data_IF_876612854125
#
_entry.id   IF_876612854125
#
_cell.length_a   1.000
_cell.length_b   1.000
_cell.length_c   1.000
_cell.angle_alpha   90.00
_cell.angle_beta   90.00
_cell.angle_gamma   90.00
#
_symmetry.space_group_name_H-M   'P 1'
#
loop_
_entity.id
_entity.type
_entity.pdbx_description
1 polymer ?
#
# COMPACT_ATOMS: atom_id res chain seq x y z
N UNK A 1 -4.93 20.05 -0.81
CA UNK A 1 -4.97 19.06 -2.06
C UNK A 1 -3.99 18.66 -3.04
N UNK A 2 -3.64 17.62 -3.04
CA UNK A 2 -2.99 17.13 -4.26
C UNK A 2 -3.95 16.50 -5.54
N UNK A 3 -3.66 16.93 -6.71
CA UNK A 3 -3.98 16.85 -8.05
C UNK A 3 -3.00 16.30 -8.61
N UNK A 4 -3.25 14.69 -9.34
CA UNK A 4 -2.40 13.79 -9.97
C UNK A 4 -3.36 13.63 -11.47
N UNK A 5 -2.43 13.36 -12.56
CA UNK A 5 -3.29 12.56 -13.57
C UNK A 5 -3.84 11.59 -13.79
N UNK A 6 -5.29 11.11 -14.48
CA UNK A 6 -6.03 9.84 -13.62
C UNK A 6 -5.62 9.39 -15.02
N UNK A 7 -4.97 8.48 -15.35
CA UNK A 7 -4.93 7.26 -16.26
C UNK A 7 -5.74 6.90 -16.29
N UNK A 8 -5.57 5.44 -17.07
CA UNK A 8 -6.38 4.65 -17.48
C UNK A 8 -7.11 3.92 -16.38
N UNK A 9 -6.52 3.51 -14.85
CA UNK A 9 -6.23 2.76 -14.00
C UNK A 9 -6.14 4.40 -12.47
N UNK A 10 -7.18 4.40 -11.47
CA UNK A 10 -6.60 5.43 -10.44
C UNK A 10 -5.33 4.60 -9.91
N UNK A 11 -4.04 5.71 -10.29
CA UNK A 11 -2.77 4.98 -9.86
C UNK A 11 -1.99 6.60 -9.26
N UNK A 12 -1.08 5.84 -8.68
CA UNK A 12 -0.19 6.97 -7.93
C UNK A 12 1.16 6.44 -7.60
N UNK A 13 2.13 7.52 -8.02
CA UNK A 13 3.39 7.00 -6.98
C UNK A 13 3.30 7.40 -5.58
N UNK A 14 3.78 6.40 -4.70
CA UNK A 14 3.54 6.24 -3.62
C UNK A 14 4.97 6.28 -2.97
N UNK A 15 5.67 6.73 -2.33
CA UNK A 15 7.21 6.69 -1.50
C UNK A 15 6.90 5.96 0.14
N UNK A 16 7.08 5.12 -0.21
CA UNK A 16 7.38 4.25 1.39
C UNK A 16 8.65 4.07 2.31
N UNK A 17 8.44 5.02 3.03
CA UNK A 17 10.05 4.84 4.13
C UNK A 17 9.52 4.06 5.22
N UNK A 18 10.37 2.77 5.44
CA UNK A 18 10.22 2.18 6.41
C UNK A 18 10.62 2.36 7.84
N UNK A 19 10.79 1.69 8.82
CA UNK A 19 10.73 2.22 10.36
C UNK A 19 12.64 1.76 10.59
N UNK A 20 13.41 1.60 9.29
CA UNK A 20 14.59 1.71 9.07
C UNK A 20 15.14 3.01 8.57
N UNK A 21 14.50 3.27 8.33
CA UNK A 21 14.35 4.69 7.25
C UNK A 21 14.46 4.56 6.01
N UNK A 22 14.95 3.17 5.47
CA UNK A 22 14.81 2.95 3.96
C UNK A 22 13.34 3.36 3.12
N UNK A 23 13.82 4.15 2.11
CA UNK A 23 12.67 4.36 0.93
C UNK A 23 12.81 4.05 -0.67
N UNK A 24 11.58 3.51 -1.09
CA UNK A 24 10.97 3.18 -2.04
C UNK A 24 9.62 3.81 -2.54
N UNK A 25 9.82 4.42 -3.90
CA UNK A 25 8.79 4.84 -4.53
C UNK A 25 8.03 2.98 -5.53
N UNK A 26 6.76 3.39 -5.26
CA UNK A 26 5.93 2.82 -6.16
C UNK A 26 5.12 3.01 -7.16
N UNK A 27 4.74 2.42 -8.11
CA UNK A 27 3.47 3.01 -8.39
C UNK A 27 2.01 1.99 -8.38
N UNK A 28 1.60 2.60 -7.52
CA UNK A 28 0.46 2.13 -6.77
C UNK A 28 -0.90 2.30 -7.21
N UNK A 29 -1.75 1.04 -7.23
CA UNK A 29 -3.62 1.16 -7.73
C UNK A 29 -3.88 1.37 -6.81
N UNK A 30 -4.62 2.60 -6.02
CA UNK A 30 -5.76 2.74 -5.28
C UNK A 30 -6.94 2.15 -5.55
N UNK A 31 -7.10 1.21 -4.71
CA UNK A 31 -8.11 -0.06 -4.28
C UNK A 31 -8.98 -0.21 -3.05
N UNK A 32 -10.26 0.53 -2.94
CA UNK A 32 -10.85 0.37 -1.35
C UNK A 32 -11.21 -0.76 -1.32
N UNK A 33 -10.84 -1.94 -2.18
CA UNK A 33 -11.28 -3.47 -2.23
C UNK A 33 -10.68 -4.12 -0.76
N UNK A 34 -8.97 -3.65 -0.78
CA UNK A 34 -8.14 -4.02 0.00
C UNK A 34 -8.43 -3.56 1.11
N UNK A 35 -8.26 -4.43 2.37
CA UNK A 35 -8.47 -3.55 3.47
C UNK A 35 -6.84 -3.16 3.85
N UNK A 36 -5.74 -3.36 3.71
CA UNK A 36 -4.64 -3.00 3.85
C UNK A 36 -3.79 -2.73 2.45
N UNK A 37 -2.90 -1.25 2.28
CA UNK A 37 -2.36 -1.50 1.83
C UNK A 37 -1.37 -2.46 1.45
N UNK A 38 -0.77 -2.35 0.25
CA UNK A 38 -0.02 -4.01 -0.73
C UNK A 38 1.17 -3.70 -0.91
N UNK A 39 2.52 -4.52 -0.60
CA UNK A 39 3.76 -3.93 -1.37
C UNK A 39 4.09 -5.87 -1.40
N UNK A 40 4.97 -5.76 -2.22
CA UNK A 40 5.58 -7.13 -2.86
C UNK A 40 6.55 -8.22 -1.45
N UNK A 41 6.25 -9.20 -1.45
CA UNK A 41 6.63 -9.87 -0.30
C UNK A 41 8.20 -9.67 -0.05
N UNK A 42 8.99 -9.70 -1.02
CA UNK A 42 10.07 -9.38 -0.74
C UNK A 42 10.41 -7.58 -0.29
N UNK A 43 9.70 -7.04 -0.34
CA UNK A 43 10.40 -5.21 0.31
C UNK A 43 10.04 -5.51 1.27
N UNK A 44 9.31 -6.10 2.02
CA UNK A 44 9.24 -6.14 3.89
C UNK A 44 10.02 -6.46 4.35
N UNK A 45 11.55 -7.19 3.49
CA UNK A 45 12.93 -7.25 4.39
C UNK A 45 13.20 -5.89 3.78
N UNK A 46 13.43 -5.19 2.93
CA UNK A 46 14.05 -4.02 2.72
C UNK A 46 13.57 -2.94 3.81
N UNK A 47 12.42 -3.09 4.16
CA UNK A 47 11.76 -2.34 5.29
C UNK A 47 12.29 -2.77 7.01
N UNK A 48 13.25 -3.62 7.17
CA UNK A 48 14.10 -3.63 8.40
C UNK A 48 13.20 -5.35 9.15
N UNK A 49 12.51 -5.67 8.06
CA UNK A 49 11.43 -7.18 8.56
C UNK A 49 12.88 -8.27 7.96
N UNK A 50 13.78 -8.91 8.86
CA UNK A 50 14.11 -10.02 8.42
C UNK A 50 13.29 -11.42 7.98
N UNK A 51 13.78 -12.00 7.27
CA UNK A 51 12.64 -13.18 6.93
C UNK A 51 12.28 -14.30 7.84
N UNK A 52 13.42 -14.46 9.24
CA UNK A 52 12.77 -15.27 10.07
C UNK A 52 11.58 -14.47 10.81
N UNK A 53 12.12 -13.20 11.05
CA UNK A 53 11.10 -12.73 12.03
C UNK A 53 9.85 -12.71 10.83
N UNK A 54 9.78 -12.33 9.64
CA UNK A 54 8.62 -11.93 9.05
C UNK A 54 7.83 -14.08 9.13
N UNK A 55 8.33 -15.00 8.81
CA UNK A 55 8.18 -16.20 8.71
C UNK A 55 7.67 -16.59 10.05
N UNK A 56 7.64 -15.82 11.41
CA UNK A 56 7.49 -16.15 13.20
C UNK A 56 5.99 -15.66 12.60
N UNK A 57 6.03 -14.29 12.45
CA UNK A 57 4.83 -13.19 12.63
C UNK A 57 3.92 -13.98 11.93
N UNK A 58 4.09 -14.51 10.43
CA UNK A 58 2.74 -14.86 9.35
C UNK A 58 2.14 -16.62 9.98
N UNK A 59 2.75 -17.03 11.31
CA UNK A 59 2.95 -18.21 11.84
C UNK A 59 1.66 -18.36 13.12
N UNK A 60 1.39 -17.30 13.44
CA UNK A 60 1.06 -16.68 14.54
C UNK A 60 0.25 -15.21 15.04
N UNK A 61 -1.11 -15.43 15.17
CA UNK A 61 -1.91 -13.91 15.96
C UNK A 61 -0.87 -13.36 16.85
N UNK A 62 -0.73 -11.56 16.50
CA UNK A 62 -1.74 -10.92 16.01
C UNK A 62 -1.67 -10.59 14.67
N UNK A 63 -0.70 -9.96 14.37
CA UNK A 63 0.06 -9.74 12.71
C UNK A 63 -0.09 -10.75 11.72
N UNK A 64 -0.96 -12.06 11.48
CA UNK A 64 -1.05 -12.90 10.91
C UNK A 64 -2.07 -12.39 9.82
N UNK A 65 -2.63 -12.34 8.95
CA UNK A 65 -3.84 -12.33 8.53
C UNK A 65 -3.84 -13.57 6.69
N UNK A 66 -4.98 -13.36 6.38
CA UNK A 66 -5.46 -14.37 5.49
C UNK A 66 -5.82 -13.17 4.87
N UNK A 67 -5.38 -12.92 3.48
CA UNK A 67 -6.03 -11.69 2.72
C UNK A 67 -6.37 -12.68 1.20
N UNK A 68 -7.56 -11.58 0.76
CA UNK A 68 -8.12 -12.00 -0.78
C UNK A 68 -7.17 -11.28 -1.71
N UNK A 69 -7.11 -12.01 -2.47
CA UNK A 69 -6.22 -10.90 -4.07
C UNK A 69 -6.42 -11.54 -4.84
N UNK A 70 -6.12 -10.70 -6.38
CA UNK A 70 -6.15 -11.56 -7.53
C UNK A 70 -5.61 -12.80 -7.90
N UNK A 71 -4.91 -13.04 -6.92
CA UNK A 71 -3.90 -14.18 -6.87
C UNK A 71 -4.75 -15.75 -5.83
N UNK A 72 -5.95 -15.26 -4.94
CA UNK A 72 -6.89 -15.73 -4.46
C UNK A 72 -6.09 -15.56 -2.99
N UNK A 73 -6.40 -16.75 -2.05
CA UNK A 73 -6.04 -16.26 -0.52
C UNK A 73 -4.83 -16.55 -0.24
N UNK A 74 -4.26 -15.31 0.45
CA UNK A 74 -2.73 -15.20 0.66
C UNK A 74 -2.52 -14.89 2.03
N UNK A 75 -2.05 -15.93 3.12
CA UNK A 75 -1.54 -15.46 4.34
C UNK A 75 -0.40 -14.60 4.54
N UNK A 76 -0.21 -14.08 5.12
CA UNK A 76 0.78 -12.95 5.00
C UNK A 76 0.27 -11.72 6.56
N UNK A 77 1.78 -11.22 6.81
CA UNK A 77 1.64 -10.64 7.63
C UNK A 77 1.11 -8.72 7.64
N UNK A 78 0.36 -8.14 8.50
CA UNK A 78 0.48 -6.65 8.51
C UNK A 78 1.47 -5.79 9.35
N UNK A 79 1.87 -5.44 8.93
CA UNK A 79 2.88 -4.75 9.69
C UNK A 79 2.85 -3.13 9.25
N UNK A 80 3.80 -2.40 9.93
CA UNK A 80 3.02 -0.71 9.99
C UNK A 80 4.68 -0.08 9.40
N UNK A 81 4.73 1.04 8.58
CA UNK A 81 5.18 1.55 7.86
C UNK A 81 6.17 2.80 8.59
N UNK A 82 6.95 3.22 8.74
CA UNK A 82 6.93 5.00 9.05
C UNK A 82 6.34 6.07 8.14
N UNK A 83 6.29 6.19 7.38
CA UNK A 83 5.45 7.43 6.65
C UNK A 83 4.99 6.67 4.71
N UNK A 84 4.08 7.06 4.23
CA UNK A 84 3.71 6.63 2.55
C UNK A 84 3.56 8.50 2.55
N UNK A 85 4.24 8.94 1.43
CA UNK A 85 4.04 10.63 0.86
C UNK A 85 3.17 10.01 -1.11
N UNK A 86 2.29 10.43 -0.60
CA UNK A 86 1.95 10.64 -2.05
C UNK A 86 1.49 12.17 -2.80
N UNK A 87 2.00 12.61 -3.71
CA UNK A 87 2.59 13.93 -4.03
C UNK A 87 2.37 15.35 -3.04
N UNK A 88 2.64 15.03 -1.77
CA UNK A 88 3.63 15.74 -0.71
C UNK A 88 2.65 15.45 -0.18
N UNK A 89 1.82 14.60 0.26
CA UNK A 89 1.06 14.11 1.40
C UNK A 89 1.68 13.02 2.39
N UNK A 90 1.85 13.49 3.30
CA UNK A 90 2.37 12.40 4.09
C UNK A 90 1.64 11.52 4.81
N UNK A 91 1.49 10.53 5.12
CA UNK A 91 0.33 9.84 5.81
C UNK A 91 1.43 8.75 6.88
N UNK A 92 1.11 8.78 7.71
CA UNK A 92 1.91 7.82 9.35
C UNK A 92 1.50 6.65 9.53
N UNK A 93 1.91 6.00 10.25
CA UNK A 93 1.22 4.64 11.20
C UNK A 93 0.43 3.83 9.87
N UNK A 94 0.68 3.84 8.68
CA UNK A 94 -0.32 2.99 7.75
C UNK A 94 0.07 1.53 7.80
N UNK A 95 -0.95 0.97 7.89
CA UNK A 95 -0.88 -0.70 7.75
C UNK A 95 -0.54 -1.15 6.62
N UNK A 96 0.74 -2.13 6.38
CA UNK A 96 0.58 -2.83 4.80
C UNK A 96 0.67 -4.23 5.16
N UNK A 97 0.55 -4.72 4.17
CA UNK A 97 0.26 -6.50 4.02
C UNK A 97 1.43 -6.37 3.23
N UNK A 98 2.93 -7.79 2.88
CA UNK A 98 3.13 -8.08 1.90
C UNK A 98 2.82 -9.21 1.50
N UNK A 99 2.59 -8.88 0.22
CA UNK A 99 1.83 -10.08 -0.67
C UNK A 99 2.44 -9.84 -2.21
N UNK A 100 3.05 -10.53 -3.24
CA UNK A 100 3.02 -10.60 -4.61
C UNK A 100 1.50 -10.56 -4.85
N UNK A 101 1.19 -9.22 -6.36
CA UNK A 101 0.81 -9.20 -6.67
C UNK A 101 0.66 -9.98 -8.06
N UNK A 102 -0.35 -10.66 -8.65
CA UNK A 102 -0.22 -11.05 -9.86
C UNK A 102 0.56 -10.31 -11.30
N UNK A 103 0.82 -10.32 -11.85
CA UNK A 103 2.19 -9.59 -12.66
C UNK A 103 1.12 -9.28 -13.77
N UNK A 104 -0.19 -9.55 -14.33
CA UNK A 104 -1.42 -8.95 -15.12
C UNK A 104 -1.70 -7.91 -14.52
N UNK A 105 -1.77 -7.56 -13.25
CA UNK A 105 -2.34 -6.34 -12.87
C UNK A 105 -1.52 -5.01 -13.15
N UNK A 106 -0.02 -5.07 -13.53
CA UNK A 106 0.49 -4.13 -13.64
C UNK A 106 0.74 -3.11 -12.82
N UNK A 107 0.52 -3.06 -11.33
CA UNK A 107 1.30 -2.34 -10.72
C UNK A 107 2.07 -3.25 -9.72
N UNK A 108 3.05 -2.62 -8.55
CA UNK A 108 3.96 -2.98 -7.81
C UNK A 108 3.23 -3.17 -6.50
N UNK A 109 2.52 -2.27 -5.92
CA UNK A 109 1.44 -1.80 -4.89
C UNK A 109 0.14 -1.63 -5.13
N UNK A 110 -0.41 -1.67 -3.91
CA UNK A 110 -1.84 -0.72 -3.58
C UNK A 110 -2.00 -0.14 -2.39
N UNK A 111 -2.62 1.19 -2.91
CA UNK A 111 -3.16 1.66 -1.63
C UNK A 111 -4.52 1.32 -0.97
N UNK A 112 -4.62 0.78 0.13
CA UNK A 112 -5.94 0.38 0.52
C UNK A 112 -6.97 1.01 1.19
N UNK A 113 -7.15 0.63 2.47
CA UNK A 113 -7.86 1.28 3.14
C UNK A 113 -7.16 1.47 4.46
N UNK A 114 -6.07 1.11 5.00
CA UNK A 114 -5.52 1.06 5.61
C UNK A 114 -4.58 2.69 5.98
N UNK A 115 -4.47 3.36 4.81
CA UNK A 115 -4.37 4.42 3.95
C UNK A 115 -5.20 5.60 3.35
N UNK A 116 -6.60 5.01 3.02
CA UNK A 116 -7.31 5.75 2.39
C UNK A 116 -8.54 5.90 3.58
N UNK A 117 -8.81 5.41 4.75
CA UNK A 117 -9.49 5.66 6.06
C UNK A 117 -8.76 7.48 6.24
N UNK A 118 -7.90 7.88 5.87
CA UNK A 118 -7.07 9.16 6.26
C UNK A 118 -7.04 9.66 5.26
N UNK A 119 -7.94 9.64 4.18
CA UNK A 119 -7.82 10.08 2.64
C UNK A 119 -9.04 10.31 2.44
N UNK A 120 -9.01 11.35 1.79
CA UNK A 120 -10.47 11.88 0.54
C UNK A 120 -9.89 11.45 -0.57
N UNK A 121 -10.30 11.08 -1.61
CA UNK A 121 -10.52 11.17 -2.78
C UNK A 121 -11.51 10.90 -3.94
N UNK A 122 -11.14 11.32 -5.05
CA UNK A 122 -12.09 11.96 -6.24
C UNK A 122 -11.29 11.26 -7.26
N UNK A 123 -12.30 10.68 -8.08
CA UNK A 123 -12.06 10.40 -9.65
C UNK A 123 -12.74 10.87 -10.80
N UNK A 124 -11.80 12.14 -10.93
CA UNK A 124 -12.85 12.51 -12.03
C UNK A 124 -12.61 12.75 -13.49
N UNK A 125 -13.17 11.54 -14.30
CA UNK A 125 -12.82 10.99 -15.18
C UNK A 125 -12.99 11.73 -16.94
N UNK A 126 -14.36 12.64 -16.30
CA UNK A 126 -14.22 13.90 -17.43
C UNK A 126 -12.69 14.84 -17.39
N UNK A 127 -12.21 15.09 -16.58
CA UNK A 127 -11.20 15.83 -16.68
C UNK A 127 -9.49 15.68 -16.72
N UNK A 128 -9.73 13.64 -16.68
CA UNK A 128 -9.01 13.11 -16.30
C UNK A 128 -7.74 13.59 -15.09
N UNK A 129 -8.28 13.79 -13.50
CA UNK A 129 -7.86 13.98 -12.71
C UNK A 129 -8.47 13.51 -11.15
N UNK A 130 -6.79 13.10 -10.51
CA UNK A 130 -7.36 12.10 -8.99
C UNK A 130 -6.71 13.48 -8.14
N UNK A 131 -7.62 13.46 -7.45
CA UNK A 131 -7.76 14.40 -6.01
C UNK A 131 -7.53 13.65 -5.08
N UNK A 132 -6.89 13.99 -4.27
CA UNK A 132 -6.46 13.44 -2.91
C UNK A 132 -5.89 14.65 -1.67
N UNK A 133 -6.41 14.39 -0.63
CA UNK A 133 -5.86 15.22 0.54
C UNK A 133 -6.28 14.38 2.10
N UNK A 134 -5.52 14.91 3.17
CA UNK A 134 -5.49 14.22 4.00
C UNK A 134 -7.35 14.39 4.77
N UNK A 135 -8.18 13.65 5.07
CA UNK A 135 -9.11 13.31 5.65
C UNK A 135 -8.80 14.58 7.34
N UNK A 136 -9.93 15.32 7.68
CA UNK A 136 -9.42 16.07 8.94
C UNK A 136 -10.06 15.07 10.23
#
# INVERSE_FOLDING_TARGET
MTEIELGRFPSVFARVKGINSKVREYRALIDPVYEYCVIPKGDAYLFGHSEVAFQQMTVGPPNARTLITGGGFNKTVVFEVGSVEIGGLFFEHVEFAAVDLPQQVGFEAVIGKSLLKHASVTLDWEHKLLRISKAS
#
